data_IF_950386278148
#
_entry.id   IF_950386278148
#
_cell.length_a   1.000
_cell.length_b   1.000
_cell.length_c   1.000
_cell.angle_alpha   90.00
_cell.angle_beta   90.00
_cell.angle_gamma   90.00
#
_symmetry.space_group_name_H-M   'P 1'
#
loop_
_entity.id
_entity.type
_entity.pdbx_description
1 polymer ?
#
# COMPACT_ATOMS: atom_id res chain seq x y z
N UNK A 1 13.43 -5.67 -26.52
CA UNK A 1 13.42 -5.26 -25.22
C UNK A 1 12.73 -6.43 -24.55
N UNK A 2 13.60 -6.73 -23.48
CA UNK A 2 13.10 -7.60 -22.41
C UNK A 2 12.13 -6.35 -21.59
N UNK A 3 10.99 -6.58 -21.78
CA UNK A 3 9.63 -5.76 -20.92
C UNK A 3 10.36 -6.50 -19.40
N UNK A 4 10.08 -4.98 -18.18
CA UNK A 4 10.43 -4.99 -16.69
C UNK A 4 10.29 -6.55 -16.34
N UNK A 5 11.05 -7.20 -15.80
CA UNK A 5 10.93 -9.13 -15.78
C UNK A 5 10.01 -8.47 -14.07
N UNK A 6 8.97 -9.32 -14.72
CA UNK A 6 7.87 -9.82 -13.53
C UNK A 6 8.42 -9.69 -12.25
N UNK A 7 7.75 -9.08 -11.21
CA UNK A 7 7.61 -9.06 -9.68
C UNK A 7 7.98 -10.39 -9.43
N UNK A 8 8.86 -10.91 -8.57
CA UNK A 8 8.52 -11.76 -7.55
C UNK A 8 7.58 -12.34 -6.96
N UNK A 9 7.20 -13.31 -7.05
CA UNK A 9 5.60 -14.04 -6.39
C UNK A 9 5.77 -13.99 -4.95
N UNK A 10 6.35 -13.43 -4.12
CA UNK A 10 6.67 -13.31 -2.46
C UNK A 10 6.19 -11.24 -2.36
N UNK A 11 6.39 -10.79 -3.57
CA UNK A 11 5.73 -9.60 -3.59
C UNK A 11 4.13 -9.44 -3.52
N UNK A 12 3.54 -10.50 -4.22
CA UNK A 12 1.82 -10.83 -4.59
C UNK A 12 1.13 -11.08 -2.99
N UNK A 13 2.14 -12.21 -2.48
CA UNK A 13 1.83 -12.61 -1.21
C UNK A 13 1.94 -11.98 -0.42
N UNK A 14 2.97 -10.83 -0.13
CA UNK A 14 3.16 -9.67 0.88
C UNK A 14 2.41 -8.60 1.00
N UNK A 15 1.42 -8.24 -0.61
CA UNK A 15 0.35 -7.45 -0.37
C UNK A 15 -0.87 -8.27 0.03
N UNK A 16 -0.68 -9.53 -0.37
CA UNK A 16 -2.18 -9.89 -0.12
C UNK A 16 -2.08 -10.04 1.93
N UNK A 17 -1.10 -10.62 2.32
CA UNK A 17 -0.54 -10.36 3.89
C UNK A 17 -0.70 -9.10 4.17
N UNK A 18 -0.40 -7.95 3.93
CA UNK A 18 -0.99 -6.63 4.39
C UNK A 18 -2.42 -6.48 4.70
N UNK A 19 -3.34 -6.39 3.65
CA UNK A 19 -4.62 -6.47 3.72
C UNK A 19 -5.23 -7.22 4.82
N UNK A 20 -4.69 -8.75 4.58
CA UNK A 20 -5.38 -9.47 6.05
C UNK A 20 -4.93 -9.50 7.21
N UNK A 21 -3.87 -9.12 7.47
CA UNK A 21 -3.01 -8.12 8.80
C UNK A 21 -3.93 -7.08 9.10
N UNK A 22 -4.19 -6.08 8.17
CA UNK A 22 -4.69 -4.71 8.61
C UNK A 22 -5.92 -5.36 8.12
N UNK A 23 -6.92 -6.16 8.02
CA UNK A 23 -8.25 -6.50 8.09
C UNK A 23 -8.92 -7.48 9.39
N UNK A 24 -7.40 -7.88 9.97
CA UNK A 24 -7.39 -8.55 11.32
C UNK A 24 -7.75 -8.24 12.36
N UNK A 25 -8.96 -8.62 13.47
CA UNK A 25 -9.51 -7.95 14.61
C UNK A 25 -8.53 -7.46 15.47
N UNK A 26 -8.56 -6.00 15.82
CA UNK A 26 -7.03 -5.60 17.01
C UNK A 26 -7.39 -6.44 17.78
N UNK A 27 -6.12 -6.81 18.21
CA UNK A 27 -6.26 -7.57 19.58
C UNK A 27 -6.12 -6.83 20.46
N UNK A 28 -7.02 -5.30 21.05
CA UNK A 28 -7.57 -4.66 21.83
C UNK A 28 -6.05 -4.00 22.43
N UNK A 29 -4.69 -3.96 21.95
CA UNK A 29 -3.53 -2.84 22.31
C UNK A 29 -4.11 -1.55 21.26
N UNK A 30 -3.72 -0.57 21.67
CA UNK A 30 -3.61 0.65 21.53
C UNK A 30 -2.83 1.26 20.37
N UNK A 31 -1.63 0.48 20.36
CA UNK A 31 -0.82 0.55 19.07
C UNK A 31 -1.11 0.66 17.77
N UNK A 32 -2.07 -0.45 17.63
CA UNK A 32 -2.87 -1.45 16.17
C UNK A 32 -4.33 -0.77 15.85
N UNK A 33 -4.93 -0.21 17.00
CA UNK A 33 -6.30 0.48 17.17
C UNK A 33 -6.62 1.64 15.73
N UNK A 34 -5.01 2.49 15.85
CA UNK A 34 -5.72 3.71 14.31
C UNK A 34 -5.57 3.25 12.86
N UNK A 35 -4.48 2.00 13.06
CA UNK A 35 -4.68 1.31 11.25
C UNK A 35 -5.37 -0.20 11.35
N UNK A 36 -5.61 -0.40 12.08
CA UNK A 36 -6.77 -2.41 12.03
C UNK A 36 -7.92 -1.91 11.91
N UNK A 37 -8.60 -0.74 12.49
CA UNK A 37 -9.99 -0.79 12.81
C UNK A 37 -10.51 -0.26 10.96
N UNK A 38 -9.67 0.51 10.02
CA UNK A 38 -10.61 0.80 8.63
C UNK A 38 -10.69 -0.64 7.52
N UNK A 39 -10.17 -1.31 7.94
CA UNK A 39 -10.21 -2.55 7.53
C UNK A 39 -10.76 -3.99 7.93
N UNK A 40 -11.18 -3.52 9.54
CA UNK A 40 -11.96 -4.98 10.01
C UNK A 40 -13.12 -5.60 9.84
N UNK A 41 -12.88 -6.96 9.17
CA UNK A 41 -13.98 -7.34 8.14
C UNK A 41 -13.64 -7.44 6.93
N UNK A 42 -12.77 -7.08 6.75
CA UNK A 42 -11.77 -7.03 4.73
C UNK A 42 -11.92 -8.64 4.17
N UNK A 43 -12.13 -8.35 3.09
CA UNK A 43 -12.40 -9.82 2.01
C UNK A 43 -11.03 -9.55 1.33
N UNK A 44 -10.10 -10.18 1.51
CA UNK A 44 -8.84 -10.11 0.21
C UNK A 44 -9.38 -10.88 -1.29
N UNK A 45 -10.17 -10.66 -2.27
CA UNK A 45 -10.00 -10.79 -3.37
C UNK A 45 -8.96 -11.31 -4.37
N UNK A 46 -8.36 -10.22 -4.47
CA UNK A 46 -7.23 -10.94 -5.26
C UNK A 46 -6.31 -9.42 -4.34
N UNK A 47 -4.92 -9.77 -5.05
CA UNK A 47 -3.69 -9.18 -4.61
C UNK A 47 -2.36 -9.70 -5.56
N UNK A 48 -2.36 -8.72 -6.78
CA UNK A 48 -1.13 -9.29 -7.53
C UNK A 48 -0.47 -8.07 -7.85
N UNK A 49 0.45 -8.37 -8.91
CA UNK A 49 1.08 -7.27 -9.46
C UNK A 49 0.47 -5.96 -9.87
N UNK A 50 0.37 -4.67 -9.24
CA UNK A 50 -0.13 -3.29 -9.05
C UNK A 50 -1.32 -3.16 -9.09
N UNK A 51 -1.74 -4.64 -8.05
CA UNK A 51 -3.56 -4.29 -7.79
C UNK A 51 -4.25 -4.91 -6.88
N UNK A 52 -4.66 -4.22 -5.99
CA UNK A 52 -5.26 -4.75 -4.88
C UNK A 52 -7.00 -4.70 -4.83
N UNK A 53 -7.45 -6.11 -4.72
CA UNK A 53 -9.02 -6.00 -5.00
C UNK A 53 -9.45 -6.73 -3.40
N UNK A 54 -10.26 -5.84 -2.44
CA UNK A 54 -10.75 -6.22 -1.50
C UNK A 54 -12.24 -5.86 -1.27
N UNK A 55 -12.96 -6.74 -1.06
CA UNK A 55 -14.73 -6.02 -0.61
C UNK A 55 -14.72 -6.02 0.81
N UNK A 56 -15.38 -5.14 1.58
CA UNK A 56 -16.10 -4.61 2.86
C UNK A 56 -17.23 -4.90 3.02
N UNK A 57 -17.95 -5.46 4.17
CA UNK A 57 -19.23 -5.02 4.38
C UNK A 57 -19.04 -4.40 5.58
N UNK A 58 -19.67 -2.86 5.53
CA UNK A 58 -20.18 -1.80 6.30
C UNK A 58 -20.06 -1.83 7.62
N UNK A 59 -18.78 -2.42 8.72
CA UNK A 59 -19.45 -2.00 9.87
C UNK A 59 -19.76 -0.85 10.78
N UNK A 60 -20.41 -1.69 11.90
CA UNK A 60 -21.22 -0.26 13.13
C UNK A 60 -20.13 0.40 13.27
N UNK A 61 -18.95 0.06 13.89
CA UNK A 61 -17.40 0.77 14.75
C UNK A 61 -17.00 1.86 13.46
N UNK A 62 -17.18 1.68 12.07
CA UNK A 62 -16.58 2.61 11.14
C UNK A 62 -17.82 3.44 10.38
N UNK A 63 -19.28 3.70 10.61
CA UNK A 63 -19.90 4.30 10.76
C UNK A 63 -20.07 5.77 11.30
N UNK A 64 -20.56 6.80 10.63
CA UNK A 64 -20.99 7.89 11.60
C UNK A 64 -22.34 8.05 12.01
N UNK A 65 -22.29 9.17 12.66
CA UNK A 65 -23.98 8.67 14.06
C UNK A 65 -24.99 9.29 12.52
N UNK A 66 -24.98 9.21 10.98
CA UNK A 66 -25.87 9.30 10.29
C UNK A 66 -26.23 7.54 9.64
N UNK A 67 -25.34 6.70 10.18
CA UNK A 67 -25.00 5.32 9.52
C UNK A 67 -24.29 5.71 7.94
N UNK A 68 -23.41 6.29 7.70
CA UNK A 68 -22.69 6.18 6.73
C UNK A 68 -21.37 5.38 7.01
N UNK A 69 -21.06 5.26 6.26
CA UNK A 69 -19.37 4.91 6.47
C UNK A 69 -18.11 5.94 6.34
N UNK A 70 -17.32 6.40 7.31
CA UNK A 70 -16.94 7.61 8.09
C UNK A 70 -16.12 7.66 6.72
N UNK A 71 -16.10 9.11 6.27
CA UNK A 71 -15.00 9.78 5.14
C UNK A 71 -13.44 9.75 5.73
N UNK A 72 -13.29 9.80 7.13
CA UNK A 72 -11.72 9.07 7.54
C UNK A 72 -11.37 7.66 7.27
N UNK A 73 -12.98 6.93 7.32
CA UNK A 73 -12.28 5.36 7.61
C UNK A 73 -12.40 4.47 5.98
N UNK A 74 -13.00 5.29 5.16
CA UNK A 74 -13.06 4.94 3.39
C UNK A 74 -11.62 5.75 3.19
N UNK A 75 -11.12 7.06 3.83
CA UNK A 75 -9.74 7.42 3.76
C UNK A 75 -8.28 6.56 4.15
N UNK A 76 -8.51 5.92 5.42
CA UNK A 76 -7.64 4.91 5.37
C UNK A 76 -7.63 4.08 4.89
N UNK A 77 -8.87 2.94 4.69
CA UNK A 77 -8.88 2.08 4.11
C UNK A 77 -8.42 1.67 2.17
N UNK A 78 -8.74 2.88 1.71
CA UNK A 78 -7.83 3.31 0.07
C UNK A 78 -6.34 3.36 0.49
N UNK A 79 -6.07 3.94 1.60
CA UNK A 79 -4.16 4.05 2.16
C UNK A 79 -3.82 2.83 2.44
N UNK A 80 -4.42 1.63 2.96
CA UNK A 80 -3.64 0.64 2.93
C UNK A 80 -3.91 -0.50 1.83
N UNK A 81 -5.74 -0.24 0.45
CA UNK A 81 -5.45 -0.67 -0.48
C UNK A 81 -4.32 0.14 -1.32
N UNK A 82 -3.82 1.03 -1.13
CA UNK A 82 -2.44 1.42 -2.21
C UNK A 82 -1.10 1.37 -1.56
N UNK A 83 -1.29 1.04 -0.37
CA UNK A 83 -0.03 0.15 0.62
C UNK A 83 0.16 -1.10 -0.26
N UNK A 84 -0.62 -1.56 -0.41
CA UNK A 84 -1.05 -3.07 -0.94
C UNK A 84 -0.35 -2.82 -2.32
N UNK A 85 -1.76 -2.62 -3.09
CA UNK A 85 -0.88 -2.25 -4.70
C UNK A 85 0.93 -2.17 -4.79
N UNK A 86 1.08 -1.35 -4.00
CA UNK A 86 2.64 -0.88 -4.50
C UNK A 86 3.47 -2.18 -3.94
N UNK A 87 3.27 -2.87 -2.24
CA UNK A 87 3.44 -3.84 -2.12
C UNK A 87 4.30 -5.00 -3.07
N UNK A 88 3.26 -5.05 -4.04
CA UNK A 88 2.99 -5.79 -5.03
C UNK A 88 3.91 -5.69 -6.34
N UNK A 89 4.49 -4.68 -6.45
CA UNK A 89 5.33 -4.50 -7.68
C UNK A 89 6.62 -3.54 -7.29
N UNK A 90 6.41 -3.00 -6.00
CA UNK A 90 7.94 -2.26 -5.34
C UNK A 90 8.63 -3.27 -4.19
N UNK A 91 8.15 -4.41 -3.58
CA UNK A 91 8.61 -5.04 -2.54
C UNK A 91 8.40 -4.38 -1.01
N UNK A 92 8.45 -3.11 -0.88
CA UNK A 92 8.52 -1.95 0.36
C UNK A 92 7.09 -1.38 0.20
N UNK A 93 6.93 -0.78 1.65
CA UNK A 93 6.13 0.21 1.84
C UNK A 93 6.27 1.52 1.58
N UNK A 94 6.03 2.20 0.59
CA UNK A 94 6.38 3.57 0.22
C UNK A 94 5.51 4.74 1.33
N UNK A 95 6.21 5.85 1.41
CA UNK A 95 5.33 6.88 2.00
C UNK A 95 4.70 8.09 1.46
N UNK A 96 3.29 8.13 2.09
CA UNK A 96 2.73 9.03 1.11
C UNK A 96 3.09 10.50 1.34
N UNK A 97 3.24 10.89 0.09
CA UNK A 97 3.57 12.33 -0.21
C UNK A 97 2.23 13.19 -0.73
N UNK A 98 1.58 12.91 -1.36
CA UNK A 98 0.24 13.31 -1.71
C UNK A 98 -0.77 12.45 -1.96
N UNK A 99 -1.88 12.94 -1.20
CA UNK A 99 -2.78 12.12 -1.28
C UNK A 99 -4.93 12.97 -1.26
N UNK A 100 -5.16 12.56 -2.31
CA UNK A 100 -6.55 13.22 -3.13
C UNK A 100 -7.86 12.38 -2.65
N UNK A 101 -9.14 12.68 -2.20
CA UNK A 101 -10.01 11.80 -2.50
C UNK A 101 -11.16 12.75 -2.89
N UNK A 102 -12.26 12.15 -3.72
CA UNK A 102 -13.32 12.46 -4.10
C UNK A 102 -14.42 11.63 -3.69
N UNK A 103 -15.65 12.25 -2.91
CA UNK A 103 -17.02 11.49 -2.48
C UNK A 103 -17.86 11.71 -3.29
N UNK A 104 -18.49 10.99 -3.43
CA UNK A 104 -19.82 10.57 -4.72
C UNK A 104 -21.30 10.26 -4.40
N UNK A 105 -21.22 9.51 -3.50
CA UNK A 105 -21.96 8.48 -2.46
C UNK A 105 -21.69 8.06 -1.38
N UNK A 106 -22.90 7.92 -0.33
CA UNK A 106 -22.56 7.40 0.94
C UNK A 106 -22.69 6.10 0.78
N UNK A 107 -21.62 5.08 1.66
CA UNK A 107 -22.12 3.31 1.62
C UNK A 107 -22.75 3.60 2.86
N UNK A 108 -24.02 2.87 3.59
CA UNK A 108 -24.64 2.82 4.61
C UNK A 108 -24.09 1.57 5.44
N UNK A 109 -24.82 1.49 6.49
CA UNK A 109 -24.23 0.52 7.64
C UNK A 109 -24.49 -0.87 6.78
N UNK A 110 -23.89 -2.06 6.88
CA UNK A 110 -24.21 -3.45 6.36
C UNK A 110 -24.28 -3.13 4.43
N UNK A 111 -24.31 -2.50 4.04
CA UNK A 111 -23.74 -2.49 2.61
C UNK A 111 -22.38 -2.55 2.03
N UNK A 112 -22.09 -3.53 1.18
CA UNK A 112 -21.44 -4.35 0.52
C UNK A 112 -20.19 -3.35 -0.51
N UNK A 113 -19.43 -3.22 -0.33
CA UNK A 113 -18.50 -2.08 -1.20
C UNK A 113 -16.78 -3.14 -1.41
N UNK A 114 -16.82 -2.46 -2.71
CA UNK A 114 -15.63 -3.05 -3.12
C UNK A 114 -14.82 -2.26 -3.45
N UNK A 115 -13.05 -2.34 -3.07
CA UNK A 115 -12.39 -1.43 -3.28
C UNK A 115 -11.16 -1.83 -4.28
N UNK A 116 -11.51 -1.32 -5.80
CA UNK A 116 -9.79 -1.57 -6.41
C UNK A 116 -9.08 -0.50 -6.93
N UNK A 117 -7.77 -1.28 -5.93
CA UNK A 117 -6.60 -0.66 -6.24
C UNK A 117 -5.70 -0.48 -7.32
N UNK A 118 -5.11 -0.18 -8.21
CA UNK A 118 -4.09 -0.26 -9.64
C UNK A 118 -3.24 0.95 -8.89
N UNK A 119 -2.01 0.34 -9.20
CA UNK A 119 -0.69 1.55 -9.75
C UNK A 119 -1.22 1.67 -11.18
N UNK A 120 -1.31 3.71 -10.83
CA UNK A 120 -1.27 3.82 -12.57
C UNK A 120 -0.65 4.77 -13.10
N UNK A 121 0.56 4.70 -12.16
CA UNK A 121 2.08 5.73 -12.69
C UNK A 121 3.33 5.81 -11.73
N UNK A 122 4.04 5.52 -12.49
CA UNK A 122 5.81 5.87 -11.96
C UNK A 122 6.65 7.17 -12.41
N UNK A 123 6.82 7.79 -11.45
CA UNK A 123 7.29 9.39 -11.43
C UNK A 123 8.92 8.96 -11.17
N UNK A 124 10.12 8.86 -11.22
CA UNK A 124 10.99 8.83 -10.44
C UNK A 124 10.94 7.67 -9.62
N UNK A 125 10.88 8.43 -8.30
CA UNK A 125 10.85 7.16 -7.01
C UNK A 125 9.31 7.01 -6.41
N UNK A 126 8.86 8.18 -7.35
CA UNK A 126 6.97 8.13 -6.68
C UNK A 126 6.31 7.21 -7.87
N UNK A 127 5.21 6.60 -6.92
CA UNK A 127 4.68 5.65 -7.23
C UNK A 127 3.15 6.19 -7.16
N UNK A 128 2.37 6.19 -8.07
CA UNK A 128 1.21 6.33 -7.90
C UNK A 128 -0.15 5.37 -7.95
N UNK A 129 -0.67 5.14 -7.01
CA UNK A 129 -2.22 4.35 -7.11
C UNK A 129 -3.49 5.16 -7.05
N UNK A 130 -4.52 4.56 -7.92
CA UNK A 130 -5.52 5.32 -7.75
C UNK A 130 -6.47 3.90 -6.68
N UNK A 131 -7.63 3.83 -6.35
CA UNK A 131 -8.18 3.52 -5.78
C UNK A 131 -9.59 3.63 -5.91
N UNK A 132 -10.75 2.97 -6.44
CA UNK A 132 -11.83 2.85 -6.77
C UNK A 132 -12.68 2.37 -5.55
N UNK A 133 -13.77 2.98 -5.28
CA UNK A 133 -14.81 2.39 -4.07
C UNK A 133 -16.12 2.34 -5.00
N UNK A 134 -16.78 1.26 -4.81
CA UNK A 134 -17.74 1.30 -5.37
C UNK A 134 -19.21 -0.01 -4.82
N UNK A 135 -20.15 0.14 -4.61
CA UNK A 135 -21.34 -0.29 -3.73
C UNK A 135 -21.26 -1.79 -5.47
N UNK A 136 -21.40 -3.10 -4.21
CA UNK A 136 -22.48 -3.93 -5.18
C UNK A 136 -23.11 -3.61 -6.26
N UNK A 137 -23.94 -2.53 -6.21
CA UNK A 137 -25.19 -1.57 -7.28
C UNK A 137 -24.02 -0.80 -8.47
N UNK A 138 -22.87 -0.96 -8.29
CA UNK A 138 -21.35 0.00 -9.52
C UNK A 138 -21.49 1.08 -8.99
N UNK A 139 -22.66 1.87 -8.10
CA UNK A 139 -22.58 3.13 -7.93
C UNK A 139 -21.25 3.51 -7.32
N UNK A 140 -20.68 4.37 -7.61
CA UNK A 140 -19.48 5.11 -7.46
C UNK A 140 -19.29 5.62 -5.93
N UNK A 141 -18.95 5.31 -4.60
CA UNK A 141 -19.07 5.75 -3.46
C UNK A 141 -18.05 6.83 -3.65
N UNK A 142 -16.62 6.45 -3.98
CA UNK A 142 -15.42 7.02 -4.10
C UNK A 142 -14.46 7.19 -4.58
N UNK A 143 -13.40 8.13 -4.95
CA UNK A 143 -12.18 7.95 -5.90
C UNK A 143 -10.62 8.76 -4.99
N UNK A 144 -9.89 7.65 -4.99
CA UNK A 144 -8.72 8.35 -4.27
C UNK A 144 -7.90 8.13 -5.00
N UNK A 145 -6.56 9.00 -5.15
CA UNK A 145 -5.03 9.20 -6.01
C UNK A 145 -4.44 9.31 -4.66
N UNK A 146 -3.09 7.94 -4.71
CA UNK A 146 -2.15 8.61 -3.55
C UNK A 146 -0.68 8.17 -4.66
N UNK A 147 0.23 9.36 -4.36
CA UNK A 147 1.30 9.38 -4.58
C UNK A 147 2.48 9.24 -3.53
N UNK A 148 3.35 7.78 -3.33
CA UNK A 148 3.76 7.36 -2.37
C UNK A 148 5.45 7.57 -3.05
N UNK A 149 6.88 7.68 -2.11
CA UNK A 149 8.31 7.45 -2.32
C UNK A 149 8.38 6.59 -1.00
N UNK A 150 9.58 6.35 -1.83
CA UNK A 150 10.79 5.37 -0.69
C UNK A 150 11.21 6.58 0.18
N UNK A 151 11.55 6.15 1.74
CA UNK A 151 12.18 7.16 2.94
C UNK A 151 13.44 7.36 2.35
N UNK A 152 14.59 6.13 1.86
CA UNK A 152 15.78 6.36 2.19
C UNK A 152 16.54 6.71 0.35
N UNK A 153 17.54 7.53 0.64
CA UNK A 153 18.24 7.95 -0.73
C UNK A 153 18.83 6.78 -1.16
N UNK A 154 18.83 6.30 -2.41
CA UNK A 154 19.52 5.09 -2.62
C UNK A 154 21.17 5.23 -2.90
N UNK A 155 21.94 5.38 -2.07
CA UNK A 155 22.97 5.88 -1.52
C UNK A 155 23.90 5.22 -0.18
N UNK A 156 23.53 4.65 0.42
CA UNK A 156 24.34 4.13 1.62
C UNK A 156 24.95 2.85 1.44
N UNK A 157 24.08 1.93 0.08
CA UNK A 157 25.74 0.91 -0.19
C UNK A 157 26.51 0.76 -1.36
N UNK A 158 26.56 2.07 -1.30
CA UNK A 158 28.51 2.59 -2.27
C UNK A 158 29.00 2.60 -1.60
N UNK A 159 28.87 3.41 -0.33
CA UNK A 159 29.99 3.78 0.87
C UNK A 159 30.87 2.33 1.03
N UNK A 160 30.06 1.43 1.69
CA UNK A 160 30.49 0.19 1.32
C UNK A 160 32.04 -0.23 0.44
N UNK A 161 31.64 -0.09 -0.41
CA UNK A 161 32.90 -0.49 -1.75
C UNK A 161 34.07 0.66 -1.47
N UNK A 162 33.98 1.29 -1.44
CA UNK A 162 35.16 2.86 -1.26
C UNK A 162 36.05 2.73 -0.08
N UNK A 163 35.54 2.09 1.13
CA UNK A 163 36.92 1.85 2.05
C UNK A 163 37.51 0.43 1.83
N UNK A 164 36.69 -0.16 0.89
CA UNK A 164 37.37 -1.71 0.69
C UNK A 164 38.82 -1.35 -0.36
N UNK A 165 38.79 -0.28 -1.09
CA UNK A 165 39.72 -0.05 -2.08
C UNK A 165 41.13 0.84 -0.96
N UNK A 166 40.64 1.45 -0.12
CA UNK A 166 41.70 2.94 0.56
C UNK A 166 41.92 1.90 1.71
N UNK A 167 41.73 0.55 1.77
CA UNK A 167 41.98 -0.30 3.01
C UNK A 167 43.26 -1.65 2.55
N UNK A 168 43.71 -1.31 1.07
CA UNK A 168 44.72 -2.42 0.70
C UNK A 168 46.17 -2.03 0.92
N UNK A 169 46.63 -2.68 1.62
CA UNK A 169 48.29 -2.46 1.79
C UNK A 169 48.55 -1.95 0.40
N UNK A 170 49.60 -1.21 0.28
CA UNK A 170 50.66 -1.01 -0.48
C UNK A 170 51.43 -2.44 -0.60
N UNK A 171 51.57 -3.19 -1.41
CA UNK A 171 52.67 -4.35 -1.41
C UNK A 171 54.30 -4.14 -1.74
N UNK A 172 55.13 -4.19 -0.39
CA UNK A 172 56.26 -3.98 -0.80
C UNK A 172 56.95 -4.76 -1.87
N UNK A 173 57.83 -3.44 -2.70
CA UNK A 173 58.61 -4.45 -3.87
C UNK A 173 59.49 -4.94 -3.29
N UNK A 174 59.30 -6.07 -3.78
CA UNK A 174 61.11 -6.67 -3.53
C UNK A 174 61.99 -6.32 -4.46
N UNK A 175 63.34 -6.26 -3.50
CA UNK A 175 64.51 -5.91 -3.95
C UNK A 175 65.88 -7.05 -4.22
N UNK A 176 65.57 -7.46 -5.20
CA UNK A 176 67.01 -9.01 -5.86
C UNK A 176 68.50 -7.88 -4.69
#
# INVERSE_FOLDING_TARGET
>A
MAGPSEPPAWMAAAARRWLEDAGAKGDGTADRAFNALPLSGVTVELAERGRALCTLRVPAHLTDEEGNWHAGAIAAAMDDVCAAAIMSVEGIIKVSVHYDISYFAPAKLHEEVEMDGRVVEHKGRMTAVTVEIRKESGQLVAIGRQWMTASRPKGSQDAAGLWKIASRPKGSHSKI
#
